data_IF_980686867632
#
_entry.id   IF_980686867632
#
_cell.length_a   1.000
_cell.length_b   1.000
_cell.length_c   1.000
_cell.angle_alpha   90.00
_cell.angle_beta   90.00
_cell.angle_gamma   90.00
#
_symmetry.space_group_name_H-M   'P 1'
#
loop_
_entity.id
_entity.type
_entity.pdbx_description
1 polymer ?
#
# COMPACT_ATOMS: atom_id res chain seq x y z
N UNK A 1 -20.83 3.61 14.13
CA UNK A 1 -19.39 4.45 14.09
C UNK A 1 -18.03 4.32 13.71
N UNK A 2 -17.45 3.13 14.59
CA UNK A 2 -16.13 2.70 14.57
C UNK A 2 -15.68 2.08 13.20
N UNK A 3 -17.14 1.22 12.72
CA UNK A 3 -16.50 0.53 11.52
C UNK A 3 -16.52 1.02 9.90
N UNK A 4 -17.43 2.39 10.28
CA UNK A 4 -16.93 2.93 8.51
C UNK A 4 -15.29 3.96 8.74
N UNK A 5 -14.75 4.35 10.27
CA UNK A 5 -13.72 5.06 10.24
C UNK A 5 -12.56 3.77 9.84
N UNK A 6 -12.80 2.69 10.40
CA UNK A 6 -12.07 1.42 9.86
C UNK A 6 -11.92 1.27 8.24
N UNK A 7 -13.32 0.87 7.54
CA UNK A 7 -13.72 1.34 6.29
C UNK A 7 -12.74 2.22 5.42
N UNK A 8 -12.57 3.35 5.83
CA UNK A 8 -12.28 4.55 5.10
C UNK A 8 -10.21 4.41 5.38
N UNK A 9 -10.34 3.76 6.41
CA UNK A 9 -8.84 3.67 6.49
C UNK A 9 -7.77 2.39 6.03
N UNK A 10 -8.90 1.37 5.90
CA UNK A 10 -8.64 0.45 4.86
C UNK A 10 -8.58 0.94 3.31
N UNK A 11 -9.68 1.25 2.58
CA UNK A 11 -10.16 1.85 1.21
C UNK A 11 -8.99 2.81 1.39
N UNK A 12 -8.10 3.69 1.96
CA UNK A 12 -7.23 4.58 1.23
C UNK A 12 -5.73 3.58 1.62
N UNK A 13 -5.61 2.17 2.34
CA UNK A 13 -4.43 1.82 1.96
C UNK A 13 -4.17 0.80 0.89
N UNK A 14 -5.65 0.55 0.70
CA UNK A 14 -5.79 -0.22 -0.26
C UNK A 14 -5.64 0.68 -1.73
N UNK A 15 -5.72 2.07 -1.86
CA UNK A 15 -5.67 3.43 -2.96
C UNK A 15 -4.39 3.62 -2.89
N UNK A 16 -3.40 3.31 -1.96
CA UNK A 16 -2.01 3.44 -2.42
C UNK A 16 -1.42 2.49 -2.30
N UNK A 17 -1.76 0.96 -1.98
CA UNK A 17 -1.23 -0.37 -1.92
C UNK A 17 -1.47 -1.14 -3.59
N UNK A 18 -2.64 -0.77 -4.30
CA UNK A 18 -3.06 -1.38 -6.06
C UNK A 18 -2.03 -0.64 -6.25
N UNK A 19 -1.57 0.74 -6.83
CA UNK A 19 -1.16 1.33 -7.64
C UNK A 19 0.32 1.10 -7.62
N UNK A 20 0.77 1.26 -6.49
CA UNK A 20 2.46 0.78 -6.06
C UNK A 20 2.52 -0.74 -6.50
N UNK A 21 1.96 -1.75 -6.20
CA UNK A 21 1.82 -2.28 -6.62
C UNK A 21 1.40 -3.03 -8.34
N UNK A 22 0.93 -2.40 -8.60
CA UNK A 22 0.61 -2.23 -10.17
C UNK A 22 1.74 -1.54 -10.60
N UNK A 23 2.61 -0.42 -10.29
CA UNK A 23 3.67 -0.18 -11.15
C UNK A 23 4.79 -1.11 -10.82
N UNK A 24 5.18 -1.76 -9.71
CA UNK A 24 6.14 -2.98 -9.00
C UNK A 24 5.87 -3.83 -10.09
N UNK A 25 4.64 -4.46 -10.56
CA UNK A 25 4.01 -5.60 -11.88
C UNK A 25 4.93 -5.07 -12.76
N UNK A 26 4.49 -3.94 -13.08
CA UNK A 26 5.42 -3.59 -14.70
C UNK A 26 6.52 -2.97 -14.89
N UNK A 27 7.59 -2.55 -13.57
CA UNK A 27 8.78 -2.78 -13.73
C UNK A 27 9.58 -4.37 -13.73
N UNK A 28 8.67 -5.34 -13.10
CA UNK A 28 9.46 -6.29 -12.96
C UNK A 28 8.72 -7.87 -13.90
N UNK A 29 9.22 -8.35 -15.10
CA UNK A 29 8.63 -8.48 -16.25
C UNK A 29 9.05 -10.22 -15.85
N UNK A 30 9.13 -10.93 -15.22
CA UNK A 30 9.89 -11.97 -14.67
C UNK A 30 9.40 -12.44 -13.72
N UNK A 31 8.71 -12.40 -12.56
CA UNK A 31 8.23 -12.73 -11.57
C UNK A 31 8.04 -14.20 -11.00
N UNK A 32 9.45 -14.37 -10.69
CA UNK A 32 9.01 -15.78 -9.69
C UNK A 32 8.20 -15.73 -8.32
N UNK A 33 7.66 -16.83 -7.91
CA UNK A 33 6.63 -16.39 -6.34
C UNK A 33 7.30 -15.87 -5.26
N UNK A 34 8.52 -16.29 -5.61
CA UNK A 34 9.58 -16.02 -4.24
C UNK A 34 9.32 -14.08 -4.35
N UNK A 35 9.44 -13.52 -5.61
CA UNK A 35 9.44 -12.08 -6.14
C UNK A 35 8.26 -11.53 -5.89
N UNK A 36 6.87 -12.06 -5.85
CA UNK A 36 5.55 -11.80 -5.89
C UNK A 36 5.33 -11.39 -4.76
N UNK A 37 5.96 -12.14 -3.15
CA UNK A 37 6.02 -12.18 -2.06
C UNK A 37 6.58 -11.02 -1.40
N UNK A 38 7.70 -10.78 -1.87
CA UNK A 38 8.81 -9.84 -1.97
C UNK A 38 7.83 -8.74 -2.43
N UNK A 39 7.79 -8.03 -3.35
CA UNK A 39 6.63 -7.06 -4.21
C UNK A 39 5.90 -6.80 -2.93
N UNK A 40 4.68 -7.67 -2.45
CA UNK A 40 3.37 -7.87 -2.07
C UNK A 40 3.99 -7.15 -0.73
N UNK A 41 4.99 -7.42 -0.31
CA UNK A 41 5.36 -6.94 1.21
C UNK A 41 5.90 -5.60 1.01
N UNK A 42 6.61 -5.45 0.10
CA UNK A 42 7.65 -3.83 -0.41
C UNK A 42 6.25 -2.55 -0.56
N UNK A 43 5.45 -3.15 -1.21
CA UNK A 43 4.58 -2.44 -1.46
C UNK A 43 3.03 -1.91 -0.27
N UNK A 44 3.15 -3.10 0.57
CA UNK A 44 2.45 -2.76 1.48
C UNK A 44 3.30 -1.76 2.78
N UNK A 45 4.50 -2.27 2.50
CA UNK A 45 5.61 -1.28 3.63
C UNK A 45 5.45 0.31 2.98
N UNK A 46 5.23 0.87 1.65
CA UNK A 46 5.04 1.68 1.13
C UNK A 46 4.09 2.69 0.92
N UNK A 47 3.02 1.59 1.66
CA UNK A 47 1.91 2.35 1.41
C UNK A 47 1.72 2.71 3.03
N UNK A 48 1.80 1.80 4.12
CA UNK A 48 2.01 2.35 5.42
C UNK A 48 3.01 3.72 5.47
N UNK A 49 4.09 3.81 5.03
CA UNK A 49 4.82 4.98 5.02
C UNK A 49 4.42 6.13 4.23
N UNK A 50 3.35 6.29 3.78
CA UNK A 50 2.84 7.19 2.22
C UNK A 50 1.16 7.49 3.55
N UNK A 51 1.01 6.08 4.30
CA UNK A 51 0.16 6.53 5.27
C UNK A 51 0.67 7.67 6.42
N UNK A 52 1.21 7.05 7.11
CA UNK A 52 2.47 7.83 8.11
C UNK A 52 2.97 9.44 8.06
N UNK A 53 3.69 9.34 6.60
CA UNK A 53 3.33 10.97 6.09
C UNK A 53 2.37 11.93 5.80
N UNK A 54 1.55 11.13 5.33
CA UNK A 54 0.04 11.99 5.21
C UNK A 54 -0.47 12.35 6.74
N UNK A 55 -0.78 11.58 7.61
CA UNK A 55 -1.02 11.47 8.95
C UNK A 55 0.17 12.46 9.73
N UNK A 56 1.20 12.89 9.61
CA UNK A 56 2.49 13.54 10.21
C UNK A 56 2.02 14.91 9.60
N UNK A 57 1.87 15.18 8.16
CA UNK A 57 1.57 16.35 7.67
C UNK A 57 -0.19 16.91 8.04
N UNK A 58 -0.70 15.83 8.15
CA UNK A 58 -1.84 16.50 8.54
C UNK A 58 -2.20 16.87 9.90
N UNK A 59 -1.70 16.36 11.02
CA UNK A 59 -1.59 16.84 12.44
C UNK A 59 -2.29 15.65 13.07
N UNK A 60 -2.29 14.56 12.37
CA UNK A 60 -3.75 13.57 13.03
C UNK A 60 -2.77 12.01 13.21
#
# INVERSE_FOLDING_TARGET
MKGRRTLLAVAEVAAWWVPLAALWLVLISTVDPLELAVGAAASAVAALAARGARRAVTGR
#
